data_IF_956320570308
#
_entry.id   IF_956320570308
#
_cell.length_a   1.000
_cell.length_b   1.000
_cell.length_c   1.000
_cell.angle_alpha   90.00
_cell.angle_beta   90.00
_cell.angle_gamma   90.00
#
_symmetry.space_group_name_H-M   'P 1'
#
loop_
_entity.id
_entity.type
_entity.pdbx_description
1 polymer ?
#
# COMPACT_ATOMS: atom_id res chain seq x y z
N UNK A 1 31.69 4.47 -25.96
CA UNK A 1 30.77 4.80 -27.02
C UNK A 1 31.31 6.14 -27.45
N UNK A 2 31.31 6.17 -28.19
CA UNK A 2 31.63 7.78 -28.92
C UNK A 2 30.67 8.41 -28.54
N UNK A 3 31.40 9.75 -28.52
CA UNK A 3 30.60 10.85 -27.98
C UNK A 3 29.45 11.38 -29.05
N UNK A 4 29.64 11.49 -30.33
CA UNK A 4 28.73 11.40 -31.41
C UNK A 4 27.98 10.34 -31.51
N UNK A 5 28.24 8.97 -30.65
CA UNK A 5 26.67 8.16 -30.69
C UNK A 5 25.97 8.54 -29.86
N UNK A 6 26.30 8.79 -28.28
CA UNK A 6 26.01 10.11 -27.26
C UNK A 6 24.62 11.13 -27.77
N UNK A 7 25.19 11.42 -28.83
CA UNK A 7 24.73 12.86 -29.02
C UNK A 7 23.66 12.71 -30.00
N UNK A 8 23.93 11.94 -30.85
CA UNK A 8 23.01 10.90 -31.91
C UNK A 8 21.79 10.63 -31.16
N UNK A 9 21.96 9.42 -30.46
CA UNK A 9 20.73 9.36 -29.33
C UNK A 9 20.13 10.32 -28.53
N UNK A 10 20.56 11.42 -28.09
CA UNK A 10 19.59 11.99 -27.82
C UNK A 10 18.48 13.16 -28.53
N UNK A 11 18.97 12.98 -29.82
CA UNK A 11 17.81 13.60 -30.89
C UNK A 11 17.55 12.36 -31.57
N UNK A 12 16.78 11.23 -30.53
CA UNK A 12 16.42 9.66 -31.41
C UNK A 12 16.94 9.50 -33.12
N UNK A 13 17.77 10.03 -33.13
CA UNK A 13 18.68 9.11 -34.28
C UNK A 13 20.08 8.47 -34.20
N UNK A 14 20.31 7.90 -35.48
CA UNK A 14 21.70 6.98 -35.01
C UNK A 14 22.88 7.42 -35.98
N UNK A 15 24.40 7.12 -35.13
CA UNK A 15 25.09 7.37 -36.22
C UNK A 15 25.42 6.17 -36.63
N UNK A 16 25.32 6.21 -38.07
CA UNK A 16 25.70 4.64 -38.76
C UNK A 16 26.90 4.63 -39.42
N UNK A 17 27.48 5.37 -39.56
CA UNK A 17 28.98 5.61 -40.07
C UNK A 17 29.37 6.77 -39.70
N UNK A 18 30.92 6.44 -39.39
CA UNK A 18 31.85 7.56 -39.05
C UNK A 18 33.33 7.19 -39.61
N UNK A 19 33.98 7.83 -40.30
CA UNK A 19 35.28 8.00 -40.47
C UNK A 19 35.76 9.33 -40.92
N UNK A 20 37.35 9.77 -41.31
CA UNK A 20 37.76 10.76 -41.19
C UNK A 20 37.16 11.96 -41.89
N UNK A 21 36.30 11.58 -43.16
CA UNK A 21 35.80 12.43 -43.86
C UNK A 21 34.22 12.16 -44.31
N UNK A 22 33.57 11.59 -43.59
CA UNK A 22 32.59 11.09 -43.37
C UNK A 22 31.58 10.75 -42.58
N UNK A 23 30.37 11.54 -42.26
CA UNK A 23 29.57 11.10 -41.00
C UNK A 23 27.98 10.77 -41.56
N UNK A 24 27.43 9.88 -41.41
CA UNK A 24 26.30 9.02 -41.64
C UNK A 24 25.11 8.72 -40.64
N UNK A 25 24.28 9.79 -40.56
CA UNK A 25 23.14 9.87 -38.98
C UNK A 25 22.29 9.46 -40.40
N UNK A 26 21.03 8.59 -39.32
CA UNK A 26 19.80 8.19 -39.63
C UNK A 26 18.80 8.40 -38.65
N UNK A 27 17.21 8.23 -38.65
CA UNK A 27 16.30 8.17 -37.73
C UNK A 27 15.13 8.46 -38.56
N UNK A 28 14.01 8.12 -38.02
CA UNK A 28 12.91 8.73 -38.86
C UNK A 28 12.33 9.80 -38.98
N UNK A 29 11.47 10.36 -40.23
CA UNK A 29 11.33 11.66 -40.62
C UNK A 29 12.85 12.45 -41.42
N UNK A 30 12.65 13.71 -41.15
CA UNK A 30 14.07 14.63 -41.45
C UNK A 30 14.71 15.04 -40.41
N UNK A 31 15.48 15.02 -40.84
CA UNK A 31 17.01 15.06 -40.28
C UNK A 31 17.05 16.54 -39.35
N UNK A 32 17.10 16.40 -37.76
CA UNK A 32 16.93 17.65 -36.44
C UNK A 32 18.43 18.29 -36.99
N UNK A 33 17.95 19.38 -37.47
CA UNK A 33 18.59 20.86 -37.60
C UNK A 33 20.10 20.81 -36.68
N UNK A 34 19.47 20.82 -35.13
CA UNK A 34 20.05 21.31 -34.31
C UNK A 34 21.17 20.11 -33.87
N UNK A 35 20.42 18.53 -34.43
CA UNK A 35 21.92 17.57 -34.26
C UNK A 35 22.96 17.78 -35.52
N UNK A 36 22.66 18.32 -36.89
CA UNK A 36 23.59 18.17 -37.93
C UNK A 36 24.14 19.68 -37.46
N UNK A 37 23.78 20.62 -37.04
CA UNK A 37 24.71 21.97 -36.21
C UNK A 37 25.51 21.45 -35.12
N UNK A 38 25.29 20.47 -34.56
CA UNK A 38 25.91 19.97 -33.10
C UNK A 38 27.29 19.11 -33.79
N UNK A 39 27.15 18.24 -34.59
CA UNK A 39 28.03 17.23 -35.87
C UNK A 39 29.18 18.12 -36.14
N UNK A 40 28.80 18.99 -37.24
CA UNK A 40 29.65 19.97 -38.48
C UNK A 40 29.97 21.15 -36.94
N UNK A 41 29.73 21.07 -35.91
CA UNK A 41 30.57 21.98 -34.96
C UNK A 41 31.56 21.55 -34.28
N UNK A 42 31.51 20.14 -33.66
CA UNK A 42 32.46 19.43 -33.01
C UNK A 42 33.27 18.66 -34.25
N UNK A 43 32.89 18.61 -35.08
CA UNK A 43 33.94 17.20 -36.31
C UNK A 43 34.12 18.22 -37.43
N UNK A 44 33.61 19.32 -37.90
CA UNK A 44 33.83 20.25 -39.02
C UNK A 44 32.96 19.31 -40.72
N UNK A 45 32.57 18.20 -40.43
CA UNK A 45 32.12 17.62 -41.03
C UNK A 45 30.56 17.59 -41.55
N UNK A 46 29.71 17.95 -42.60
CA UNK A 46 28.56 17.95 -42.72
C UNK A 46 27.88 16.49 -42.88
N UNK A 47 27.33 16.38 -41.80
CA UNK A 47 26.44 14.92 -41.43
C UNK A 47 25.57 14.38 -42.85
N UNK A 48 25.55 13.43 -43.24
CA UNK A 48 24.72 12.74 -44.52
C UNK A 48 23.57 12.27 -43.79
N UNK A 49 22.03 12.52 -43.86
CA UNK A 49 21.27 11.91 -43.45
C UNK A 49 20.56 10.66 -44.32
N UNK A 50 20.39 9.89 -43.80
CA UNK A 50 19.43 8.41 -43.76
C UNK A 50 18.20 7.68 -43.55
N UNK A 51 17.22 8.55 -44.49
CA UNK A 51 15.81 7.92 -43.53
C UNK A 51 15.98 6.49 -43.32
N UNK A 52 15.75 6.10 -42.15
CA UNK A 52 15.34 4.92 -41.80
C UNK A 52 13.67 4.57 -41.72
N UNK A 53 13.62 3.21 -42.26
CA UNK A 53 11.95 2.54 -42.28
C UNK A 53 11.45 2.48 -40.89
N UNK A 54 10.16 3.00 -40.26
CA UNK A 54 9.58 2.44 -39.09
C UNK A 54 10.73 1.14 -38.27
N UNK A 55 11.16 -0.11 -38.91
CA UNK A 55 11.48 -1.11 -38.50
C UNK A 55 12.95 -0.66 -38.15
N UNK A 56 13.77 0.21 -38.52
CA UNK A 56 14.81 0.71 -38.55
C UNK A 56 15.15 1.81 -37.99
N UNK A 57 14.75 2.65 -37.86
CA UNK A 57 14.40 4.01 -36.86
C UNK A 57 14.11 3.67 -35.08
N UNK A 58 13.35 2.19 -34.49
CA UNK A 58 13.01 2.01 -33.50
C UNK A 58 13.98 0.88 -33.15
N UNK A 59 15.26 0.94 -32.92
CA UNK A 59 16.65 0.52 -32.73
C UNK A 59 17.30 1.30 -31.32
N UNK A 60 16.23 1.49 -30.67
CA UNK A 60 17.13 1.52 -29.24
C UNK A 60 17.43 0.01 -28.55
N UNK A 61 18.40 -0.26 -28.07
CA UNK A 61 19.10 -1.59 -28.60
C UNK A 61 18.57 -2.84 -28.20
N UNK A 62 17.94 -2.98 -29.76
CA UNK A 62 17.14 -4.30 -29.57
C UNK A 62 17.48 -5.44 -28.77
N UNK A 63 17.49 -5.26 -27.40
CA UNK A 63 17.81 -6.64 -26.59
C UNK A 63 16.81 -7.11 -26.08
N UNK A 64 16.39 -8.29 -27.08
CA UNK A 64 15.52 -9.46 -27.70
C UNK A 64 14.11 -8.97 -26.37
N UNK A 65 13.71 -8.08 -27.10
CA UNK A 65 12.24 -7.73 -26.62
C UNK A 65 10.86 -8.90 -26.69
N UNK A 66 11.53 -9.90 -27.60
CA UNK A 66 10.37 -10.85 -27.38
C UNK A 66 10.11 -11.86 -26.55
N UNK A 67 11.35 -12.19 -25.81
CA UNK A 67 11.40 -12.69 -24.80
C UNK A 67 10.74 -12.28 -23.40
N UNK A 68 11.15 -10.74 -23.32
CA UNK A 68 10.66 -10.22 -21.94
C UNK A 68 9.48 -9.97 -21.80
N UNK A 69 8.40 -9.23 -22.65
CA UNK A 69 6.68 -9.06 -22.45
C UNK A 69 6.40 -10.41 -22.39
N UNK A 70 6.39 -11.56 -23.29
CA UNK A 70 5.66 -12.92 -22.75
C UNK A 70 6.38 -13.67 -20.80
N UNK A 71 7.07 -13.23 -20.80
CA UNK A 71 7.61 -12.78 -19.44
C UNK A 71 7.34 -12.61 -17.84
N UNK A 72 7.35 -11.10 -18.70
CA UNK A 72 6.52 -10.39 -17.66
C UNK A 72 5.00 -10.84 -17.64
N UNK A 73 4.24 -10.70 -18.51
CA UNK A 73 3.07 -11.35 -18.73
C UNK A 73 2.74 -12.43 -17.23
N UNK A 74 3.87 -13.57 -17.83
CA UNK A 74 3.64 -14.76 -17.43
C UNK A 74 4.17 -14.59 -15.78
N UNK A 75 4.54 -13.73 -15.22
CA UNK A 75 5.09 -13.20 -13.99
C UNK A 75 3.58 -12.84 -13.01
N UNK A 76 3.22 -11.92 -14.10
CA UNK A 76 2.33 -10.76 -13.44
C UNK A 76 0.87 -11.81 -13.21
N UNK A 77 0.86 -12.67 -14.70
CA UNK A 77 -0.30 -13.62 -14.57
C UNK A 77 -0.27 -14.74 -13.25
N UNK A 78 0.64 -15.24 -12.97
CA UNK A 78 0.96 -15.61 -11.52
C UNK A 78 1.05 -15.19 -10.29
N UNK A 79 1.37 -14.02 -10.10
CA UNK A 79 1.30 -13.40 -9.21
C UNK A 79 -0.97 -12.99 -8.77
N UNK A 80 -1.52 -12.69 -9.76
CA UNK A 80 -2.83 -12.89 -9.52
C UNK A 80 -3.72 -14.01 -9.54
N UNK A 81 -2.94 -15.45 -10.09
CA UNK A 81 -3.15 -16.72 -9.80
C UNK A 81 -3.58 -17.02 -8.53
N UNK A 82 -2.15 -16.77 -7.56
CA UNK A 82 -1.55 -16.43 -6.30
C UNK A 82 -2.25 -15.49 -5.55
N UNK A 83 -2.96 -14.92 -6.26
CA UNK A 83 -3.28 -13.33 -5.15
C UNK A 83 -2.76 -13.03 -4.54
N UNK A 84 -1.69 -12.34 -5.02
CA UNK A 84 -0.60 -11.74 -4.37
C UNK A 84 -1.03 -10.29 -4.43
N UNK A 85 -0.65 -9.73 -3.25
CA UNK A 85 -0.61 -8.00 -2.88
C UNK A 85 0.19 -7.15 -3.62
N UNK A 86 1.19 -7.85 -3.63
CA UNK A 86 2.56 -7.13 -4.08
C UNK A 86 3.56 -8.29 -4.44
N UNK A 87 3.98 -7.40 -5.72
CA UNK A 87 5.12 -8.17 -6.76
C UNK A 87 6.39 -7.55 -6.93
N UNK A 88 7.81 -7.99 -5.70
CA UNK A 88 8.93 -7.44 -5.04
C UNK A 88 9.61 -7.87 -6.43
N UNK A 89 10.31 -7.26 -7.28
CA UNK A 89 11.56 -7.64 -7.64
C UNK A 89 12.70 -6.18 -7.41
N UNK A 90 13.64 -7.11 -7.22
CA UNK A 90 15.08 -7.19 -6.00
C UNK A 90 16.04 -7.40 -7.03
N UNK A 91 16.91 -6.43 -7.01
CA UNK A 91 18.38 -6.74 -7.45
C UNK A 91 19.35 -7.16 -6.40
N UNK A 92 19.71 -8.33 -6.64
CA UNK A 92 21.39 -8.59 -5.85
C UNK A 92 22.15 -8.45 -6.69
N UNK A 93 24.09 -8.85 -6.47
CA UNK A 93 25.18 -8.84 -7.02
C UNK A 93 25.18 -9.30 -8.38
N UNK A 94 25.02 -10.80 -8.23
CA UNK A 94 24.93 -11.28 -9.54
C UNK A 94 23.77 -12.08 -10.29
N UNK A 95 22.57 -11.54 -9.49
CA UNK A 95 21.16 -11.37 -10.02
C UNK A 95 19.75 -10.96 -9.65
N UNK A 96 18.99 -10.96 -10.35
CA UNK A 96 17.71 -10.60 -9.60
C UNK A 96 16.70 -11.76 -9.22
N UNK A 97 16.03 -11.42 -7.68
CA UNK A 97 14.58 -12.64 -7.25
C UNK A 97 13.61 -11.28 -7.46
N UNK A 98 12.61 -12.15 -7.52
CA UNK A 98 11.24 -11.46 -7.66
C UNK A 98 10.59 -12.95 -6.62
N UNK A 99 9.95 -12.17 -5.60
CA UNK A 99 8.60 -12.51 -4.51
C UNK A 99 7.38 -12.02 -4.60
N UNK A 100 6.62 -13.03 -4.77
CA UNK A 100 5.61 -12.55 -4.07
C UNK A 100 4.92 -12.60 -3.02
N UNK A 101 4.10 -11.08 -2.27
CA UNK A 101 3.12 -11.07 -1.11
C UNK A 101 1.92 -11.59 -1.07
N UNK A 102 2.19 -13.26 -0.27
CA UNK A 102 0.54 -13.55 -0.53
C UNK A 102 0.16 -13.50 1.24
N UNK A 103 -0.86 -13.31 1.61
CA UNK A 103 -1.70 -13.42 2.55
C UNK A 103 -0.23 -12.63 3.64
N UNK A 104 0.48 -11.46 2.95
CA UNK A 104 1.21 -11.04 3.90
C UNK A 104 2.55 -11.17 3.61
N UNK A 105 2.92 -12.63 3.87
CA UNK A 105 4.04 -13.30 3.46
C UNK A 105 4.58 -13.32 2.23
N UNK A 106 6.26 -12.65 2.25
CA UNK A 106 7.15 -13.03 1.05
C UNK A 106 7.46 -14.42 0.47
N UNK A 107 6.72 -14.84 -0.52
CA UNK A 107 7.24 -15.94 -1.14
C UNK A 107 7.92 -16.05 -2.14
N UNK A 108 9.41 -16.45 -2.18
CA UNK A 108 10.35 -16.48 -3.54
C UNK A 108 9.62 -17.19 -4.72
N UNK A 109 10.26 -16.64 -6.10
CA UNK A 109 9.04 -17.56 -7.33
C UNK A 109 9.81 -17.53 -8.08
N UNK A 110 10.61 -16.23 -8.35
CA UNK A 110 11.96 -16.43 -9.72
C UNK A 110 13.31 -16.19 -9.50
N UNK A 111 13.63 -16.23 -9.86
CA UNK A 111 15.26 -15.42 -10.50
C UNK A 111 15.83 -15.17 -11.55
N UNK A 112 16.52 -14.27 -12.04
CA UNK A 112 16.54 -14.26 -13.28
C UNK A 112 17.99 -13.70 -13.38
N UNK A 113 19.31 -14.28 -14.38
CA UNK A 113 20.37 -13.12 -14.75
C UNK A 113 20.28 -11.67 -14.76
N UNK A 114 20.77 -10.57 -13.86
CA UNK A 114 20.87 -9.58 -13.85
C UNK A 114 20.62 -8.81 -14.82
N UNK A 115 21.05 -9.15 -16.27
CA UNK A 115 21.18 -8.80 -17.71
C UNK A 115 18.73 -8.42 -17.80
N UNK A 116 18.67 -9.38 -17.64
CA UNK A 116 17.36 -10.04 -17.95
C UNK A 116 16.73 -9.66 -16.86
N UNK A 117 16.72 -9.30 -15.26
CA UNK A 117 16.41 -8.95 -14.73
C UNK A 117 16.13 -7.12 -14.76
N UNK A 118 17.06 -6.42 -15.24
CA UNK A 118 17.12 -5.32 -15.95
C UNK A 118 16.29 -4.75 -16.75
N UNK A 119 16.20 -5.51 -17.52
CA UNK A 119 15.13 -5.27 -18.92
C UNK A 119 13.27 -5.19 -18.50
N UNK A 120 13.08 -6.22 -17.47
CA UNK A 120 11.76 -6.66 -16.77
C UNK A 120 11.63 -4.76 -15.90
N UNK A 121 12.82 -4.35 -15.11
CA UNK A 121 12.18 -3.15 -15.05
C UNK A 121 12.37 -2.14 -15.72
N UNK A 122 12.99 -2.00 -16.90
CA UNK A 122 13.15 -1.37 -17.94
C UNK A 122 11.82 -1.27 -18.84
N UNK A 123 11.40 -1.96 -18.67
CA UNK A 123 9.68 -2.72 -19.59
C UNK A 123 8.41 -1.87 -18.45
N UNK A 124 8.55 -2.91 -17.00
CA UNK A 124 8.01 -1.52 -16.04
C UNK A 124 7.60 -0.62 -16.45
N UNK A 125 8.71 0.35 -16.13
CA UNK A 125 9.26 2.05 -16.08
C UNK A 125 8.49 2.43 -17.39
N UNK A 126 8.27 1.54 -19.01
CA UNK A 126 7.66 1.94 -20.14
C UNK A 126 6.14 1.97 -19.71
N UNK A 127 6.07 0.91 -19.08
CA UNK A 127 4.79 0.44 -19.08
C UNK A 127 3.53 1.55 -18.24
N UNK A 128 4.78 1.79 -17.15
CA UNK A 128 4.11 3.44 -15.92
C UNK A 128 4.46 4.63 -16.45
N UNK A 129 4.93 4.93 -17.90
CA UNK A 129 5.39 5.94 -18.17
C UNK A 129 6.21 6.55 -17.67
N UNK A 130 7.27 5.82 -17.05
CA UNK A 130 8.82 6.40 -16.05
C UNK A 130 9.63 6.69 -17.03
N UNK A 131 10.94 7.71 -16.50
CA UNK A 131 12.02 8.13 -17.40
C UNK A 131 12.45 6.67 -17.27
N UNK A 132 13.32 6.05 -18.30
CA UNK A 132 14.09 4.82 -18.41
C UNK A 132 15.38 5.54 -17.67
N UNK A 133 15.62 6.05 -17.59
CA UNK A 133 17.33 6.92 -18.31
C UNK A 133 17.91 7.53 -16.96
N UNK A 134 16.85 7.81 -16.59
CA UNK A 134 16.56 8.21 -14.52
C UNK A 134 16.92 7.12 -13.89
N UNK A 135 17.87 6.51 -13.08
CA UNK A 135 17.93 5.20 -12.53
C UNK A 135 18.99 5.72 -10.85
N UNK A 136 18.60 6.87 -10.60
CA UNK A 136 19.11 7.86 -9.51
C UNK A 136 18.57 8.42 -8.26
N UNK A 137 17.51 7.69 -8.69
CA UNK A 137 16.21 8.74 -8.35
C UNK A 137 14.94 7.63 -8.32
N UNK A 138 14.19 7.92 -7.24
CA UNK A 138 12.91 6.74 -6.66
C UNK A 138 12.15 7.08 -7.63
N UNK A 139 11.25 6.63 -8.20
CA UNK A 139 9.82 6.90 -9.42
C UNK A 139 8.74 6.32 -8.93
N UNK A 140 7.69 6.88 -8.88
CA UNK A 140 6.01 6.38 -8.72
C UNK A 140 5.43 6.40 -9.56
N UNK A 141 4.60 5.23 -10.38
CA UNK A 141 3.91 5.27 -11.64
C UNK A 141 3.02 4.69 -11.24
N UNK A 142 1.83 4.65 -12.41
CA UNK A 142 0.97 3.29 -12.56
C UNK A 142 1.11 3.27 -14.01
N UNK A 143 0.68 1.81 -13.86
CA UNK A 143 0.42 0.75 -15.45
C UNK A 143 -0.92 0.34 -15.12
N UNK A 144 -1.61 0.19 -16.40
CA UNK A 144 -2.45 -0.90 -16.47
C UNK A 144 -2.02 -1.87 -17.65
N UNK A 145 -2.18 -2.87 -17.72
CA UNK A 145 -2.41 -4.08 -18.08
C UNK A 145 -3.55 -5.28 -18.37
N UNK A 146 -3.69 -5.61 -19.61
CA UNK A 146 -4.84 -6.87 -19.61
C UNK A 146 -4.22 -8.15 -19.81
N UNK A 147 -4.84 -8.76 -18.72
CA UNK A 147 -4.24 -9.92 -18.71
C UNK A 147 -5.64 -11.17 -18.33
N UNK A 148 -5.88 -11.92 -19.13
CA UNK A 148 -6.68 -13.08 -19.25
C UNK A 148 -8.04 -12.14 -19.55
N UNK A 149 -8.06 -11.50 -20.35
CA UNK A 149 -9.12 -10.61 -20.83
C UNK A 149 -9.63 -9.77 -19.71
N UNK A 150 -9.22 -9.33 -18.79
CA UNK A 150 -9.14 -8.74 -17.50
C UNK A 150 -8.12 -7.34 -17.62
N UNK A 151 -8.71 -6.01 -17.25
CA UNK A 151 -8.03 -5.11 -17.14
C UNK A 151 -7.57 -4.68 -16.02
N UNK A 152 -6.28 -4.82 -15.64
CA UNK A 152 -5.54 -4.85 -14.16
C UNK A 152 -4.64 -3.72 -14.29
N UNK A 153 -5.31 -2.56 -12.70
CA UNK A 153 -4.30 -1.45 -12.29
C UNK A 153 -3.15 -2.31 -11.64
N UNK A 154 -1.89 -1.49 -11.60
CA UNK A 154 -1.02 -1.81 -11.12
C UNK A 154 -0.55 -0.57 -10.24
N UNK A 155 0.06 0.12 -9.16
CA UNK A 155 1.14 1.38 -8.47
C UNK A 155 2.64 0.25 -8.61
N UNK A 156 3.45 0.67 -9.64
CA UNK A 156 4.75 0.66 -9.77
C UNK A 156 5.80 1.76 -8.97
N UNK A 157 6.20 1.19 -7.73
CA UNK A 157 7.19 2.28 -7.28
C UNK A 157 8.65 1.50 -7.53
N UNK A 158 9.77 2.47 -8.09
CA UNK A 158 10.80 2.21 -8.20
C UNK A 158 11.89 3.08 -7.46
N UNK A 159 12.83 2.32 -6.77
CA UNK A 159 13.93 2.61 -6.06
C UNK A 159 15.54 2.09 -6.07
N UNK A 160 16.23 3.33 -6.73
CA UNK A 160 17.50 2.92 -6.52
C UNK A 160 18.40 2.16 -4.95
N UNK A 161 19.21 1.15 -5.64
CA UNK A 161 19.65 0.08 -4.51
C UNK A 161 20.88 0.39 -4.96
N UNK A 162 21.85 -0.72 -3.92
CA UNK A 162 23.54 -0.71 -4.36
C UNK A 162 23.60 -1.65 -5.69
N UNK A 163 22.53 -2.80 -6.08
CA UNK A 163 23.29 -3.15 -7.37
C UNK A 163 22.16 -3.09 -8.39
N UNK A 164 21.31 -1.99 -8.49
CA UNK A 164 20.58 -1.82 -9.34
C UNK A 164 19.28 -0.92 -8.66
N UNK A 165 18.01 -1.01 -9.78
CA UNK A 165 16.51 -0.42 -9.29
C UNK A 165 15.90 -1.52 -8.73
N UNK A 166 15.34 -1.61 -7.43
CA UNK A 166 14.49 -2.37 -6.77
C UNK A 166 13.20 -1.78 -7.58
N UNK A 167 12.15 -2.83 -8.12
CA UNK A 167 11.03 -2.52 -8.20
C UNK A 167 9.59 -3.26 -7.33
N UNK A 168 8.54 -2.19 -6.75
CA UNK A 168 7.25 -3.06 -6.02
C UNK A 168 6.28 -2.44 -6.73
N UNK A 169 5.77 -3.62 -7.49
CA UNK A 169 4.51 -3.20 -8.15
C UNK A 169 3.21 -3.10 -7.17
N UNK A 170 2.36 -2.85 -6.84
CA UNK A 170 1.01 -3.24 -6.06
C UNK A 170 -0.36 -3.47 -6.74
N UNK A 171 -0.95 -4.36 -6.65
CA UNK A 171 -2.30 -4.20 -7.46
C UNK A 171 -2.96 -3.59 -6.38
N UNK A 172 -3.69 -2.89 -7.75
CA UNK A 172 -4.74 -2.00 -7.20
C UNK A 172 -5.98 -2.55 -8.15
N UNK A 173 -7.51 -3.05 -7.00
CA UNK A 173 -8.35 -3.62 -6.98
C UNK A 173 -9.46 -3.00 -7.44
N UNK A 174 -9.41 -1.98 -8.65
CA UNK A 174 -10.45 -0.89 -8.46
C UNK A 174 -12.14 -1.74 -9.27
N UNK A 175 -12.10 -2.65 -9.14
CA UNK A 175 -13.32 -3.15 -9.07
C UNK A 175 -13.81 -3.73 -8.52
N UNK A 176 -13.93 -3.94 -6.54
CA UNK A 176 -14.59 -4.86 -5.79
C UNK A 176 -14.56 -3.60 -4.59
N UNK A 177 -16.47 -3.49 -4.25
CA UNK A 177 -16.73 -2.78 -3.65
C UNK A 177 -15.77 -2.99 -1.89
N UNK A 178 -16.11 -2.23 -1.44
CA UNK A 178 -15.69 -1.83 -0.05
C UNK A 178 -16.18 -3.13 0.83
N UNK A 179 -15.59 -3.97 1.54
CA UNK A 179 -16.45 -4.86 2.02
C UNK A 179 -17.46 -3.76 3.27
N UNK A 180 -18.50 -4.61 3.10
CA UNK A 180 -19.37 -4.50 3.88
C UNK A 180 -19.02 -5.41 5.65
N UNK A 181 -19.40 -4.13 6.75
CA UNK A 181 -18.73 -4.18 8.09
C UNK A 181 -18.78 -5.78 8.04
N UNK A 182 -20.03 -6.38 8.00
CA UNK A 182 -20.43 -7.82 8.23
C UNK A 182 -19.57 -8.57 7.84
N UNK A 183 -18.64 -8.19 6.67
CA UNK A 183 -17.70 -9.35 6.17
C UNK A 183 -16.11 -8.76 6.78
N UNK A 184 -16.14 -7.88 7.70
CA UNK A 184 -14.65 -7.55 8.05
C UNK A 184 -14.57 -9.05 9.12
N UNK A 185 -15.19 -9.36 9.85
CA UNK A 185 -15.13 -10.34 10.75
C UNK A 185 -15.03 -9.97 12.34
N UNK A 186 -15.59 -9.00 12.18
CA UNK A 186 -16.11 -8.29 14.03
C UNK A 186 -16.91 -9.47 14.08
N UNK A 187 -16.94 -9.96 15.62
CA UNK A 187 -17.94 -10.33 16.33
C UNK A 187 -19.34 -9.59 16.55
N UNK A 188 -20.26 -10.25 16.22
CA UNK A 188 -21.16 -9.16 16.77
C UNK A 188 -21.63 -8.02 17.88
N UNK A 189 -21.18 -8.10 18.49
CA UNK A 189 -21.11 -7.42 20.13
C UNK A 189 -19.92 -6.53 19.02
N UNK A 190 -18.55 -6.75 18.71
CA UNK A 190 -18.01 -5.84 18.27
C UNK A 190 -18.74 -4.77 17.08
N UNK A 191 -19.38 -5.26 15.63
CA UNK A 191 -20.23 -4.94 14.78
C UNK A 191 -21.10 -3.67 15.45
N UNK A 192 -21.97 -4.19 16.81
CA UNK A 192 -22.51 -3.14 17.02
C UNK A 192 -22.03 -2.09 17.66
N UNK A 193 -21.12 -2.65 18.99
CA UNK A 193 -20.26 -1.05 19.21
C UNK A 193 -19.49 -0.32 18.02
N UNK A 194 -19.37 -1.02 17.19
CA UNK A 194 -18.62 0.17 15.43
C UNK A 194 -19.83 0.78 15.35
N UNK A 195 -21.42 0.77 14.92
CA UNK A 195 -22.49 0.89 14.43
C UNK A 195 -23.13 1.76 14.97
N UNK A 196 -22.88 1.57 16.59
CA UNK A 196 -23.35 2.75 17.28
C UNK A 196 -22.53 3.86 17.23
N UNK A 197 -21.33 3.42 17.50
CA UNK A 197 -20.02 4.79 16.88
C UNK A 197 -20.13 5.36 15.97
N UNK A 198 -20.76 4.95 14.84
CA UNK A 198 -20.88 5.41 13.87
C UNK A 198 -21.84 6.26 13.41
N UNK A 199 -23.20 5.91 14.09
CA UNK A 199 -24.50 6.57 14.30
C UNK A 199 -24.17 7.95 15.42
N UNK A 200 -23.28 8.09 16.10
CA UNK A 200 -22.48 9.30 16.38
C UNK A 200 -22.91 10.59 15.56
N UNK A 201 -23.51 11.66 16.24
CA UNK A 201 -23.15 13.00 15.62
C UNK A 201 -22.33 13.74 15.47
N UNK A 202 -21.11 13.16 16.12
CA UNK A 202 -19.92 13.85 16.47
C UNK A 202 -18.90 12.87 17.47
N UNK A 203 -17.40 12.87 17.38
CA UNK A 203 -16.41 12.09 17.54
C UNK A 203 -15.93 11.96 17.12
N UNK A 204 -14.33 11.60 17.16
CA UNK A 204 -13.20 10.86 16.88
C UNK A 204 -13.32 9.39 17.01
N UNK A 205 -13.34 8.37 15.70
CA UNK A 205 -13.36 6.91 15.55
C UNK A 205 -12.01 6.46 14.79
N UNK A 206 -11.03 5.99 15.90
CA UNK A 206 -9.40 5.63 15.52
C UNK A 206 -9.20 4.39 14.97
N UNK A 207 -9.04 3.69 14.00
CA UNK A 207 -8.38 2.58 13.47
C UNK A 207 -6.96 2.30 13.57
N UNK A 208 -6.67 1.53 14.06
CA UNK A 208 -5.21 1.48 14.61
C UNK A 208 -4.11 -0.13 14.00
N UNK A 209 -3.36 0.26 14.20
CA UNK A 209 -2.43 -0.88 13.59
C UNK A 209 -0.98 -0.58 12.12
N UNK A 210 -0.35 -1.85 12.13
CA UNK A 210 0.75 -1.43 11.13
C UNK A 210 0.67 -1.72 9.63
N UNK A 211 1.64 -1.45 8.88
CA UNK A 211 0.84 -1.04 7.51
C UNK A 211 0.27 -2.78 6.76
N UNK A 212 -0.88 -2.75 6.56
CA UNK A 212 -1.06 -4.26 6.27
C UNK A 212 -1.98 -5.12 7.00
N UNK A 213 -2.39 -4.14 8.32
CA UNK A 213 -3.24 -4.30 9.47
C UNK A 213 -4.81 -4.61 8.48
N UNK A 214 -5.17 -3.58 7.50
CA UNK A 214 -6.31 -4.01 6.67
C UNK A 214 -7.08 -2.66 7.59
N UNK A 215 -6.32 -1.64 7.78
CA UNK A 215 -6.95 -0.20 8.42
C UNK A 215 -7.88 0.66 7.66
N UNK A 216 -7.29 0.78 6.31
CA UNK A 216 -8.35 1.26 4.99
C UNK A 216 -9.41 0.15 4.79
N UNK A 217 -9.66 -1.09 4.76
CA UNK A 217 -10.69 -2.14 4.62
C UNK A 217 -11.62 -1.65 5.62
N UNK A 218 -11.44 -1.53 6.80
CA UNK A 218 -12.33 -0.83 8.08
C UNK A 218 -12.47 0.18 7.90
N UNK A 219 -11.64 1.46 7.74
CA UNK A 219 -12.49 2.51 7.40
C UNK A 219 -13.57 2.71 6.46
N UNK A 220 -13.14 2.33 4.87
CA UNK A 220 -14.04 2.38 4.11
C UNK A 220 -15.32 1.50 4.05
N UNK A 221 -15.05 0.20 5.03
CA UNK A 221 -16.53 -0.36 5.26
C UNK A 221 -17.35 0.25 6.27
N UNK A 222 -16.96 1.21 7.19
CA UNK A 222 -17.72 2.10 7.86
C UNK A 222 -18.26 3.20 6.92
N UNK A 223 -17.37 3.62 6.06
CA UNK A 223 -17.86 4.85 5.49
C UNK A 223 -19.06 4.29 4.21
N UNK A 224 -18.69 3.05 3.92
CA UNK A 224 -19.86 2.45 3.06
C UNK A 224 -21.15 2.73 3.77
N UNK A 225 -21.07 2.13 5.11
CA UNK A 225 -22.36 2.16 6.15
C UNK A 225 -23.19 3.38 6.15
N UNK A 226 -21.80 4.46 6.30
CA UNK A 226 -22.85 5.91 6.44
C UNK A 226 -23.16 5.91 5.47
N UNK A 227 -22.37 6.16 3.92
CA UNK A 227 -22.97 6.72 3.05
C UNK A 227 -24.83 6.50 2.52
N UNK A 228 -25.01 4.92 3.03
CA UNK A 228 -26.27 4.50 3.03
C UNK A 228 -27.27 5.58 4.19
N UNK A 229 -27.17 6.19 4.51
CA UNK A 229 -27.87 7.52 5.47
C UNK A 229 -28.10 9.07 4.50
N UNK A 230 -27.09 9.19 3.75
CA UNK A 230 -27.10 10.54 2.96
C UNK A 230 -26.77 11.45 3.36
N UNK A 231 -25.22 11.14 4.11
CA UNK A 231 -24.46 12.44 4.61
C UNK A 231 -23.64 13.11 3.72
N UNK A 232 -22.83 14.26 4.18
CA UNK A 232 -21.75 14.74 3.09
C UNK A 232 -20.41 13.91 3.68
N UNK A 233 -20.16 13.02 3.10
CA UNK A 233 -18.79 12.16 3.24
C UNK A 233 -17.51 13.11 2.47
N UNK A 234 -16.99 13.46 3.07
CA UNK A 234 -15.52 14.16 3.03
C UNK A 234 -14.19 13.26 3.52
N UNK A 235 -13.58 12.89 2.29
CA UNK A 235 -11.60 12.43 2.81
C UNK A 235 -10.46 12.90 2.08
N UNK A 236 -9.96 12.98 3.20
CA UNK A 236 -8.07 13.42 2.65
C UNK A 236 -7.49 12.14 3.12
N UNK A 237 -6.56 11.41 2.11
CA UNK A 237 -6.02 10.39 1.69
C UNK A 237 -4.69 10.48 1.03
N UNK A 238 -3.52 9.86 1.14
CA UNK A 238 -2.37 9.86 0.66
C UNK A 238 -1.73 8.29 0.56
N UNK A 239 -2.07 7.93 -1.06
CA UNK A 239 -3.37 8.19 -1.99
C UNK A 239 -4.54 7.58 -1.55
N UNK A 240 -5.84 7.67 -2.38
CA UNK A 240 -6.78 7.04 -2.41
C UNK A 240 -6.31 5.93 -2.85
N UNK A 241 -6.46 4.57 -2.07
CA UNK A 241 -6.62 3.49 -2.70
C UNK A 241 -7.74 2.92 -3.27
N UNK A 242 -8.87 3.05 -3.15
CA UNK A 242 -10.14 2.64 -4.55
C UNK A 242 -11.37 3.91 -4.32
N UNK A 243 -11.71 4.11 -5.18
CA UNK A 243 -12.50 5.41 -5.48
C UNK A 243 -13.72 4.72 -4.84
N UNK A 244 -14.10 5.49 -4.24
CA UNK A 244 -15.64 5.24 -3.10
C UNK A 244 -16.63 6.14 -4.36
N UNK A 245 -18.06 5.27 -4.76
CA UNK A 245 -19.09 6.15 -4.87
C UNK A 245 -19.53 6.91 -3.67
N UNK A 246 -20.60 8.06 -4.01
CA UNK A 246 -20.71 9.37 -3.11
C UNK A 246 -20.13 10.09 -2.18
N UNK A 247 -18.93 9.32 -2.55
CA UNK A 247 -18.06 9.92 -0.93
C UNK A 247 -16.76 10.96 -1.64
N UNK A 248 -16.70 12.04 -1.49
CA UNK A 248 -15.73 13.21 -1.39
C UNK A 248 -14.47 13.20 -1.20
N UNK A 249 -13.62 12.29 -2.02
CA UNK A 249 -12.22 11.73 -1.87
C UNK A 249 -11.15 12.92 -2.20
N UNK A 250 -10.40 13.67 -1.53
CA UNK A 250 -9.29 14.43 -2.05
C UNK A 250 -7.96 13.77 -1.38
N UNK A 251 -7.28 13.48 -2.86
CA UNK A 251 -5.43 12.84 -2.50
C UNK A 251 -5.06 13.98 -2.35
N UNK A 252 -3.68 13.51 -1.09
CA UNK A 252 -2.71 14.68 -1.23
C UNK A 252 -1.99 14.73 -2.26
N UNK A 253 -1.44 16.32 -2.91
CA UNK A 253 -0.67 16.43 -3.99
C UNK A 253 0.40 17.04 -3.49
N UNK A 254 1.51 17.01 -3.12
CA UNK A 254 2.40 18.17 -1.93
C UNK A 254 3.00 18.99 -3.16
N UNK A 255 3.42 18.36 -4.41
CA UNK A 255 4.03 19.12 -5.59
C UNK A 255 2.64 20.47 -5.66
N UNK A 256 1.44 20.65 -5.57
CA UNK A 256 0.13 21.60 -5.77
C UNK A 256 0.04 22.17 -4.23
N UNK A 257 1.05 21.64 -3.15
CA UNK A 257 0.44 22.58 -2.09
C UNK A 257 -0.68 21.69 -1.25
N UNK A 258 -0.96 20.20 -1.82
CA UNK A 258 -2.59 20.08 -1.44
C UNK A 258 -1.69 18.81 0.17
N UNK A 259 -1.75 19.45 1.12
CA UNK A 259 -1.23 18.51 2.47
C UNK A 259 -2.55 18.17 3.30
N UNK A 260 -1.78 17.31 4.16
CA UNK A 260 -3.25 16.79 5.18
C UNK A 260 -3.75 18.11 5.84
N UNK A 261 -3.20 18.75 6.57
CA UNK A 261 -3.61 19.58 7.71
C UNK A 261 -4.56 20.99 6.63
N UNK A 262 -4.11 21.13 5.41
CA UNK A 262 -4.18 22.40 4.21
C UNK A 262 -5.85 21.85 3.79
N UNK A 263 -5.72 20.57 3.48
CA UNK A 263 -6.90 19.65 2.82
C UNK A 263 -7.99 20.11 4.09
N UNK A 264 -7.50 19.72 5.32
CA UNK A 264 -8.80 18.91 6.46
C UNK A 264 -9.42 20.53 6.89
N UNK A 265 -8.41 21.47 7.07
CA UNK A 265 -8.88 23.27 7.21
C UNK A 265 -10.13 23.60 6.09
N UNK A 266 -9.65 23.11 4.84
CA UNK A 266 -10.50 23.47 3.84
C UNK A 266 -12.09 22.89 3.87
N UNK A 267 -11.76 20.67 4.31
CA UNK A 267 -13.41 20.32 4.48
C UNK A 267 -14.14 20.97 5.43
N UNK A 268 -13.53 21.54 6.61
CA UNK A 268 -14.40 22.52 7.29
C UNK A 268 -15.31 23.10 6.66
N UNK A 269 -15.19 24.04 5.47
CA UNK A 269 -15.73 24.65 5.44
C UNK A 269 -16.47 24.38 3.96
N UNK A 270 -16.51 22.82 3.97
CA UNK A 270 -17.37 21.91 2.93
C UNK A 270 -19.08 21.61 3.59
N UNK A 271 -19.53 22.18 4.84
CA UNK A 271 -20.23 21.32 5.11
C UNK A 271 -19.90 19.64 5.28
N UNK A 272 -19.24 19.49 5.60
CA UNK A 272 -19.02 17.86 5.81
C UNK A 272 -20.19 17.58 6.84
N UNK A 273 -20.66 16.08 7.28
CA UNK A 273 -21.24 16.03 8.05
C UNK A 273 -20.00 14.35 8.70
N UNK A 274 -19.07 14.16 8.19
CA UNK A 274 -18.25 12.81 8.19
C UNK A 274 -16.98 13.46 7.13
N UNK A 275 -15.87 13.12 8.04
CA UNK A 275 -14.63 13.39 8.12
C UNK A 275 -13.64 12.37 8.12
N UNK A 276 -12.73 11.74 6.81
CA UNK A 276 -12.48 10.55 6.84
C UNK A 276 -11.10 11.13 7.18
N UNK A 277 -9.96 10.87 7.55
CA UNK A 277 -8.57 11.31 7.70
C UNK A 277 -7.96 10.29 7.11
N UNK A 278 -7.28 9.91 6.14
CA UNK A 278 -6.14 8.67 5.52
C UNK A 278 -5.44 8.15 6.91
N UNK A 279 -4.29 9.22 7.67
CA UNK A 279 -3.62 8.98 8.89
C UNK A 279 -3.53 10.49 9.66
N UNK A 280 -3.15 10.54 10.94
CA UNK A 280 -2.69 11.48 11.75
C UNK A 280 -1.13 11.01 12.41
N UNK A 281 -0.26 11.53 11.10
CA UNK A 281 1.10 11.84 11.23
C UNK A 281 1.35 12.93 11.86
N UNK A 282 1.12 13.97 11.82
CA UNK A 282 1.66 15.51 12.92
C UNK A 282 0.91 15.78 13.89
N UNK A 283 1.44 16.78 14.58
CA UNK A 283 0.62 17.80 15.63
C UNK A 283 -0.46 18.41 15.02
N UNK A 284 -0.17 18.98 13.84
CA UNK A 284 -1.10 19.83 12.96
C UNK A 284 -2.51 19.26 12.88
N UNK A 285 -2.26 18.10 12.10
CA UNK A 285 -3.18 17.13 11.70
C UNK A 285 -4.35 16.75 12.96
N UNK A 286 -3.48 16.26 14.31
CA UNK A 286 -4.26 15.87 14.69
C UNK A 286 -5.05 17.00 15.49
N UNK A 287 -4.26 18.16 15.34
CA UNK A 287 -5.23 19.12 16.69
C UNK A 287 -6.44 19.57 15.82
N UNK A 288 -6.92 19.64 14.41
CA UNK A 288 -7.61 19.67 13.49
C UNK A 288 -8.53 18.56 13.03
N UNK A 289 -8.34 17.58 13.53
CA UNK A 289 -8.86 16.29 14.00
C UNK A 289 -10.10 16.85 14.94
N UNK A 290 -9.18 16.61 15.98
CA UNK A 290 -9.82 16.68 17.30
C UNK A 290 -10.88 17.57 17.23
N UNK A 291 -10.46 19.16 16.59
CA UNK A 291 -11.33 20.58 16.70
C UNK A 291 -12.70 19.68 15.99
N UNK A 292 -12.22 19.63 14.49
CA UNK A 292 -13.20 18.79 13.71
C UNK A 292 -14.55 17.74 14.76
N UNK A 293 -14.00 16.86 15.23
CA UNK A 293 -14.86 16.26 16.36
C UNK A 293 -15.02 16.20 17.55
N UNK A 294 -15.35 17.97 17.87
CA UNK A 294 -15.77 18.50 19.06
C UNK A 294 -16.71 19.07 18.28
N UNK A 295 -16.60 19.87 17.38
CA UNK A 295 -17.30 21.12 16.69
C UNK A 295 -18.42 20.61 15.55
N UNK A 296 -19.09 19.51 15.96
CA UNK A 296 -20.36 18.60 16.11
C UNK A 296 -20.08 17.69 14.63
N UNK A 297 -18.51 16.95 13.91
CA UNK A 297 -18.41 16.09 12.67
C UNK A 297 -17.83 14.77 13.56
N UNK A 298 -18.52 13.81 12.87
CA UNK A 298 -17.50 12.39 12.83
C UNK A 298 -16.58 12.74 12.32
N UNK A 299 -15.54 12.28 13.02
CA UNK A 299 -13.89 12.13 12.41
C UNK A 299 -13.72 10.68 12.95
N UNK A 300 -13.15 10.15 11.23
CA UNK A 300 -12.37 8.73 10.78
C UNK A 300 -11.21 8.94 11.01
N UNK A 301 -10.16 8.23 11.66
CA UNK A 301 -8.75 8.38 10.68
C UNK A 301 -8.37 7.36 11.36
N UNK A 302 -6.86 6.81 11.02
CA UNK A 302 -5.92 5.93 11.60
C UNK A 302 -4.48 6.70 11.97
N UNK A 303 -4.46 5.63 12.72
CA UNK A 303 -3.26 5.60 13.60
C UNK A 303 -2.22 4.13 13.04
N UNK A 304 -0.83 4.35 13.58
CA UNK A 304 0.50 3.09 13.63
C UNK A 304 0.86 2.87 15.21
N UNK A 305 -0.17 2.23 15.98
CA UNK A 305 0.34 2.25 17.03
C UNK A 305 -0.15 0.44 17.74
N UNK A 306 0.43 -0.59 18.46
CA UNK A 306 0.97 -1.40 18.90
C UNK A 306 -0.98 -1.91 19.68
N UNK A 307 -1.48 -1.02 19.92
CA UNK A 307 -2.43 -1.30 21.20
C UNK A 307 -3.54 0.13 20.50
N UNK A 308 -4.87 -0.60 21.14
CA UNK A 308 -5.93 0.55 21.45
C UNK A 308 -5.45 1.44 22.08
N UNK A 309 -4.90 1.86 23.78
CA UNK A 309 -4.75 2.07 24.73
C UNK A 309 -3.34 2.85 24.28
N UNK A 310 -2.21 2.52 23.65
CA UNK A 310 -1.87 2.40 22.95
C UNK A 310 -1.97 4.51 22.27
N UNK A 311 -2.65 4.28 21.43
CA UNK A 311 -3.34 5.31 20.56
C UNK A 311 -3.81 6.56 21.27
N UNK A 312 -4.30 6.31 22.55
CA UNK A 312 -4.43 8.05 23.56
C UNK A 312 -3.21 8.43 23.58
N UNK A 313 -1.99 7.47 24.26
CA UNK A 313 -0.96 7.69 24.47
C UNK A 313 0.32 8.56 22.93
N UNK A 314 -0.11 8.01 22.15
CA UNK A 314 0.20 8.76 20.85
C UNK A 314 -0.26 9.52 20.20
N UNK A 315 -1.48 10.01 20.78
CA UNK A 315 -2.14 11.76 20.47
C UNK A 315 -1.74 12.56 21.38
N UNK A 316 -1.54 11.79 22.92
CA UNK A 316 -0.80 12.91 23.96
C UNK A 316 0.36 13.30 23.45
N UNK A 317 1.33 12.48 22.60
CA UNK A 317 2.71 12.79 22.48
C UNK A 317 2.40 13.88 21.52
N UNK A 318 1.33 13.81 20.07
CA UNK A 318 1.28 14.57 19.43
C UNK A 318 0.94 15.88 19.84
N UNK A 319 0.73 16.32 21.67
CA UNK A 319 0.54 17.72 21.98
C UNK A 319 -1.24 17.61 21.93
N UNK A 320 -1.81 16.79 21.61
CA UNK A 320 -2.77 17.18 22.11
C UNK A 320 -3.33 17.08 23.78
N UNK A 321 -4.12 17.61 24.60
CA UNK A 321 -4.23 18.19 26.13
C UNK A 321 -5.34 17.19 26.15
N UNK A 322 -5.63 16.40 27.44
CA UNK A 322 -6.47 15.09 27.88
C UNK A 322 -7.41 15.02 27.60
N UNK A 323 -7.90 16.33 28.08
CA UNK A 323 -9.28 16.65 28.24
C UNK A 323 -9.82 17.11 26.90
N UNK A 324 -9.26 17.50 25.71
CA UNK A 324 -10.04 17.51 24.33
C UNK A 324 -9.64 16.07 23.98
N UNK A 325 -8.71 15.62 24.23
CA UNK A 325 -9.50 13.88 23.91
C UNK A 325 -9.99 13.25 23.99
N UNK A 326 -10.47 13.36 25.35
CA UNK A 326 -10.98 12.28 26.22
C UNK A 326 -12.72 12.96 26.01
N UNK A 327 -12.83 14.32 25.61
CA UNK A 327 -14.68 14.59 24.77
C UNK A 327 -14.61 14.32 23.51
N UNK A 328 -13.54 14.25 22.49
CA UNK A 328 -13.93 13.60 21.49
C UNK A 328 -13.62 12.92 21.21
N UNK A 329 -13.09 11.32 21.91
CA UNK A 329 -12.62 9.82 21.54
C UNK A 329 -13.74 9.02 21.87
N UNK A 330 -14.31 8.61 20.68
CA UNK A 330 -15.30 7.82 21.07
C UNK A 330 -15.41 6.38 21.16
N UNK A 331 -14.31 6.09 20.01
CA UNK A 331 -13.91 4.69 19.68
C UNK A 331 -12.52 4.48 19.12
N UNK A 332 -11.55 3.48 19.68
CA UNK A 332 -10.15 3.15 19.23
C UNK A 332 -10.63 1.41 18.70
N UNK A 333 -10.34 1.23 17.42
CA UNK A 333 -10.26 0.10 16.97
C UNK A 333 -8.70 -0.30 16.64
N UNK A 334 -8.00 -1.37 17.58
CA UNK A 334 -7.00 -1.62 17.27
C UNK A 334 -7.09 -3.13 16.09
N UNK A 335 -6.15 -3.16 14.94
CA UNK A 335 -6.44 -4.45 14.26
C UNK A 335 -4.90 -5.05 13.80
N UNK A 336 -5.39 -6.64 13.51
CA UNK A 336 -4.54 -7.05 13.17
C UNK A 336 -5.01 -8.12 11.72
N UNK A 337 -3.86 -8.93 11.03
CA UNK A 337 -4.29 -9.54 10.31
C UNK A 337 -3.49 -11.00 10.51
N UNK A 338 -4.43 -11.93 10.64
CA UNK A 338 -3.44 -13.45 10.64
C UNK A 338 -3.98 -14.46 9.57
N UNK A 339 -3.31 -15.08 8.97
CA UNK A 339 -3.65 -15.64 7.65
C UNK A 339 -4.45 -16.81 8.24
N UNK A 340 -5.01 -17.48 7.14
CA UNK A 340 -6.36 -18.43 8.02
C UNK A 340 -5.18 -19.84 7.24
N UNK A 341 -5.30 -20.83 8.36
CA UNK A 341 -5.02 -22.08 8.15
C UNK A 341 -5.77 -22.92 6.85
N UNK A 342 -5.29 -23.36 5.86
CA UNK A 342 -5.96 -24.04 4.67
C UNK A 342 -7.12 -24.93 5.22
N UNK A 343 -8.37 -25.14 4.65
CA UNK A 343 -9.37 -26.03 5.28
C UNK A 343 -9.07 -27.66 4.58
N UNK A 344 -8.36 -27.33 3.01
CA UNK A 344 -7.39 -29.09 2.91
C UNK A 344 -6.55 -29.37 3.32
N UNK A 345 -5.44 -28.97 4.22
CA UNK A 345 -4.20 -29.28 4.55
C UNK A 345 -4.18 -29.17 5.88
N UNK A 346 -4.97 -28.27 6.59
CA UNK A 346 -4.92 -28.57 8.51
C UNK A 346 -4.75 -29.73 8.73
N UNK A 347 -3.90 -30.16 9.64
CA UNK A 347 -4.07 -31.01 10.57
C UNK A 347 -4.34 -30.64 11.61
N UNK A 348 -4.92 -31.73 12.69
CA UNK A 348 -5.32 -32.09 13.92
C UNK A 348 -4.33 -32.43 14.97
N UNK A 349 -3.60 -31.66 15.60
CA UNK A 349 -2.38 -32.85 16.79
C UNK A 349 -2.81 -33.17 17.84
N UNK A 350 -3.20 -34.19 18.81
CA UNK A 350 -3.48 -34.52 19.97
C UNK A 350 -2.50 -33.85 20.89
N UNK A 351 -2.08 -32.48 20.79
CA UNK A 351 -1.09 -31.39 21.50
C UNK A 351 -2.30 -30.57 22.16
N UNK A 352 -1.80 -29.56 23.43
CA UNK A 352 -2.76 -28.43 23.63
C UNK A 352 -3.25 -27.92 22.84
N UNK A 353 -4.37 -27.65 23.84
CA UNK A 353 -5.41 -26.40 22.77
C UNK A 353 -4.79 -25.52 21.38
N UNK A 354 -3.52 -24.63 22.23
CA UNK A 354 -3.37 -23.67 21.28
C UNK A 354 -2.34 -24.45 20.12
N UNK A 355 -1.59 -25.72 20.52
CA UNK A 355 -0.57 -26.35 19.50
C UNK A 355 -1.96 -27.26 18.48
N UNK A 356 -2.99 -27.38 18.99
CA UNK A 356 -4.06 -28.46 18.37
C UNK A 356 -3.72 -28.29 16.65
N UNK A 357 -3.91 -26.95 16.13
CA UNK A 357 -3.72 -26.75 14.59
C UNK A 357 -2.77 -26.22 14.05
N UNK A 358 -2.32 -27.22 13.18
CA UNK A 358 -1.07 -27.16 12.65
C UNK A 358 -0.73 -26.72 10.62
N UNK A 359 -0.26 -25.97 10.54
CA UNK A 359 -0.52 -26.16 8.74
C UNK A 359 -0.05 -27.31 8.47
N UNK A 360 -0.38 -27.71 6.82
CA UNK A 360 0.15 -28.66 6.21
C UNK A 360 0.43 -28.44 4.98
N UNK A 361 0.45 -29.25 4.04
CA UNK A 361 0.93 -28.59 2.75
C UNK A 361 -0.07 -29.11 1.30
N UNK A 362 -0.69 -28.62 0.16
CA UNK A 362 -1.24 -28.57 -0.54
C UNK A 362 -1.29 -27.32 -1.87
N UNK A 363 -1.48 -28.28 -3.11
CA UNK A 363 -1.59 -27.23 -3.98
C UNK A 363 -2.67 -25.48 -4.24
N UNK A 364 -3.52 -25.97 -3.36
CA UNK A 364 -4.79 -24.88 -3.18
C UNK A 364 -3.85 -23.90 -1.99
N UNK A 365 -2.72 -24.01 -1.47
CA UNK A 365 -2.38 -23.09 -0.21
C UNK A 365 -1.15 -22.56 -0.86
N UNK A 366 -0.68 -21.70 0.54
CA UNK A 366 0.97 -21.17 0.67
C UNK A 366 1.53 -21.41 2.31
N UNK A 367 2.52 -22.45 1.86
CA UNK A 367 2.74 -22.59 3.43
C UNK A 367 1.56 -22.73 4.25
N UNK A 368 0.71 -23.69 3.90
CA UNK A 368 -0.64 -24.03 4.99
C UNK A 368 -1.30 -23.17 5.17
N UNK A 369 -1.18 -22.16 4.36
CA UNK A 369 -2.55 -21.06 4.66
C UNK A 369 -3.35 -20.42 3.25
N UNK A 370 -4.29 -20.33 3.38
CA UNK A 370 -5.40 -19.41 2.13
C UNK A 370 -6.08 -18.33 3.14
N UNK A 371 -5.47 -16.72 2.64
CA UNK A 371 -6.42 -15.77 3.02
C UNK A 371 -6.59 -15.45 4.59
N UNK A 372 -6.87 -14.04 4.66
CA UNK A 372 -6.56 -13.44 5.94
C UNK A 372 -7.50 -13.68 6.85
N UNK A 373 -7.69 -12.92 7.99
CA UNK A 373 -8.81 -12.88 9.18
C UNK A 373 -8.27 -12.12 9.76
N UNK A 374 -9.19 -10.77 9.92
CA UNK A 374 -9.04 -9.79 11.18
C UNK A 374 -8.91 -10.12 12.21
N UNK A 375 -8.18 -9.56 13.13
CA UNK A 375 -8.21 -9.80 14.55
C UNK A 375 -8.86 -8.33 15.22
N UNK A 376 -9.53 -8.19 15.82
CA UNK A 376 -10.29 -7.05 16.39
C UNK A 376 -9.87 -6.51 17.91
N UNK A 377 -9.74 -5.54 18.21
CA UNK A 377 -9.59 -5.29 19.58
C UNK A 377 -10.46 -3.47 19.57
N UNK A 378 -11.86 -3.73 20.51
CA UNK A 378 -12.19 -2.55 20.21
C UNK A 378 -12.19 -1.35 21.56
N UNK A 379 -11.92 -0.51 21.89
CA UNK A 379 -11.67 0.25 23.18
C UNK A 379 -12.67 1.09 22.96
N UNK A 380 -14.61 1.07 23.10
CA UNK A 380 -14.90 2.12 23.19
C UNK A 380 -14.58 2.94 24.84
N UNK A 381 -14.74 4.43 24.31
CA UNK A 381 -14.64 5.31 25.74
C UNK A 381 -15.72 5.77 26.32
N UNK A 382 -15.61 4.97 27.53
CA UNK A 382 -16.66 4.88 28.61
C UNK A 382 -16.54 5.94 29.28
N UNK A 383 -17.49 6.31 30.41
CA UNK A 383 -17.29 7.87 31.09
C UNK A 383 -15.90 7.00 31.98
N UNK A 384 -15.96 6.11 32.30
CA UNK A 384 -14.78 5.68 33.26
C UNK A 384 -13.22 5.62 32.66
N UNK A 385 -13.44 5.48 31.08
CA UNK A 385 -11.86 5.81 30.41
C UNK A 385 -12.13 7.23 29.93
N UNK A 386 -12.89 7.61 30.08
CA UNK A 386 -13.10 9.44 29.95
C UNK A 386 -12.46 9.69 30.77
N UNK A 387 -12.74 9.83 32.43
CA UNK A 387 -11.93 10.07 33.37
C UNK A 387 -10.66 9.70 33.19
N UNK A 388 -10.34 8.51 33.32
CA UNK A 388 -9.13 8.02 33.66
C UNK A 388 -8.10 8.46 32.33
N UNK A 389 -8.49 9.04 31.20
CA UNK A 389 -7.52 9.91 29.90
C UNK A 389 -7.25 11.13 30.58
N UNK A 390 -8.51 11.76 30.95
CA UNK A 390 -8.27 13.25 31.85
C UNK A 390 -7.48 13.38 32.89
N UNK A 391 -7.44 12.57 33.86
CA UNK A 391 -5.93 12.30 34.51
C UNK A 391 -4.25 12.04 34.42
N UNK A 392 -4.49 11.70 33.01
CA UNK A 392 -3.51 11.40 32.38
C UNK A 392 -2.95 9.29 32.18
N UNK A 393 -3.71 9.45 32.47
CA UNK A 393 -3.53 7.63 33.21
C UNK A 393 -2.60 6.89 32.12
N UNK A 394 -1.56 5.86 32.18
CA UNK A 394 -1.35 5.17 31.80
C UNK A 394 -1.58 4.46 30.74
N UNK A 395 -1.06 3.75 29.62
CA UNK A 395 -1.93 3.27 28.54
C UNK A 395 -1.82 1.63 29.48
N UNK A 396 -1.05 1.02 30.14
CA UNK A 396 -1.05 -0.10 30.95
C UNK A 396 -2.48 0.24 31.84
N UNK A 397 -2.63 1.25 32.51
CA UNK A 397 -3.93 1.43 33.29
C UNK A 397 -5.37 1.47 32.45
N UNK A 398 -5.52 1.89 31.10
CA UNK A 398 -6.41 1.90 30.28
C UNK A 398 -6.99 0.81 29.61
N UNK A 399 -5.60 -0.09 29.83
CA UNK A 399 -5.60 -1.36 28.79
C UNK A 399 -6.78 -2.30 30.21
N UNK A 400 -6.25 -2.27 31.43
CA UNK A 400 -6.92 -2.97 32.40
C UNK A 400 -7.93 -2.62 32.62
N UNK A 401 -8.37 -1.01 32.41
CA UNK A 401 -9.92 -0.83 33.12
C UNK A 401 -10.68 -1.14 31.60
N UNK A 402 -10.27 -1.07 30.49
CA UNK A 402 -11.28 -1.45 29.14
C UNK A 402 -11.26 -3.21 29.21
N UNK A 403 -10.41 -3.44 29.83
CA UNK A 403 -10.83 -5.42 29.91
C UNK A 403 -11.78 -5.50 31.07
N UNK A 404 -11.54 -4.66 32.41
CA UNK A 404 -13.02 -4.71 33.26
C UNK A 404 -14.02 -4.39 32.93
N UNK A 405 -14.08 -3.63 31.65
CA UNK A 405 -15.60 -3.34 30.87
C UNK A 405 -15.81 -3.92 30.20
N UNK A 406 -14.72 -5.03 29.60
CA UNK A 406 -15.71 -6.59 28.64
C UNK A 406 -14.82 -5.89 27.76
N UNK A 407 -13.81 -5.42 27.28
CA UNK A 407 -12.99 -5.20 26.09
C UNK A 407 -11.90 -6.29 26.05
N UNK A 408 -12.24 -7.35 24.55
CA UNK A 408 -11.30 -8.35 24.36
C UNK A 408 -9.78 -7.79 23.55
N UNK A 409 -8.75 -8.19 24.50
CA UNK A 409 -8.18 -7.93 23.75
C UNK A 409 -7.35 -8.79 22.60
N UNK A 410 -6.61 -8.30 21.41
CA UNK A 410 -6.14 -9.00 20.20
C UNK A 410 -5.79 -10.42 20.52
N UNK A 411 -4.91 -10.62 21.56
CA UNK A 411 -4.30 -11.57 21.89
C UNK A 411 -5.54 -12.65 22.68
N UNK A 412 -6.68 -12.49 23.35
CA UNK A 412 -7.39 -13.25 23.34
C UNK A 412 -8.26 -13.79 22.41
N UNK A 413 -8.68 -13.07 21.37
CA UNK A 413 -9.51 -13.06 20.52
C UNK A 413 -8.30 -14.22 19.16
N UNK A 414 -7.18 -14.39 19.24
CA UNK A 414 -6.09 -14.91 17.81
C UNK A 414 -6.17 -16.38 18.86
N UNK A 415 -5.94 -16.50 20.44
CA UNK A 415 -6.26 -17.71 20.72
C UNK A 415 -7.00 -18.16 20.57
N UNK A 416 -8.45 -17.59 20.82
CA UNK A 416 -9.64 -18.45 20.17
C UNK A 416 -9.54 -18.91 18.91
N UNK A 417 -9.54 -18.34 17.94
CA UNK A 417 -9.17 -18.41 16.61
C UNK A 417 -8.21 -19.50 16.50
N UNK A 418 -7.35 -19.68 16.85
CA UNK A 418 -6.10 -20.91 16.70
C UNK A 418 -6.69 -22.29 17.56
N UNK A 419 -7.51 -22.08 18.53
CA UNK A 419 -7.97 -23.39 19.71
C UNK A 419 -8.83 -23.79 18.39
N UNK A 420 -10.20 -22.68 17.63
CA UNK A 420 -10.88 -23.46 16.47
C UNK A 420 -10.37 -24.06 15.42
N UNK A 421 -8.94 -23.29 15.03
CA UNK A 421 -8.11 -23.90 13.80
C UNK A 421 -8.40 -23.34 12.84
N UNK A 422 -8.94 -21.92 13.04
CA UNK A 422 -8.91 -20.72 11.61
C UNK A 422 -7.48 -20.19 11.57
N UNK A 423 -6.40 -19.93 12.42
CA UNK A 423 -5.61 -19.48 12.47
C UNK A 423 -4.44 -21.13 13.21
N UNK A 424 -3.05 -20.71 13.42
CA UNK A 424 -2.39 -21.64 14.29
C UNK A 424 -1.28 -20.84 14.74
N UNK A 425 -0.87 -21.11 16.04
CA UNK A 425 -0.68 -20.71 17.00
C UNK A 425 0.86 -19.92 16.91
N UNK A 426 1.32 -20.55 16.01
CA UNK A 426 3.02 -19.94 15.59
C UNK A 426 2.64 -18.74 14.83
N UNK A 427 1.11 -18.81 13.89
CA UNK A 427 0.92 -17.31 13.00
C UNK A 427 0.46 -16.27 14.03
N UNK A 428 0.30 -16.52 15.70
CA UNK A 428 -0.78 -15.67 16.30
C UNK A 428 0.68 -15.21 16.93
N UNK A 429 1.73 -15.78 17.65
CA UNK A 429 3.32 -15.38 17.96
C UNK A 429 4.21 -14.71 16.61
N UNK A 430 3.81 -14.78 15.27
CA UNK A 430 4.43 -13.98 14.17
C UNK A 430 3.73 -12.78 14.24
N UNK A 431 2.35 -12.39 14.69
CA UNK A 431 1.62 -11.14 14.08
C UNK A 431 1.48 -10.28 15.53
N UNK A 432 1.60 -11.13 16.77
CA UNK A 432 1.51 -10.14 18.05
C UNK A 432 2.45 -10.59 19.18
N UNK A 433 3.52 -11.30 18.55
CA UNK A 433 4.67 -11.32 19.63
C UNK A 433 4.45 -12.52 20.49
N UNK A 434 5.58 -13.20 20.85
CA UNK A 434 5.50 -14.21 21.94
C UNK A 434 4.68 -13.63 23.64
N UNK A 435 3.82 -14.35 24.02
CA UNK A 435 4.07 -13.97 25.35
C UNK A 435 4.49 -13.67 26.54
N UNK A 436 5.10 -12.51 27.17
CA UNK A 436 6.76 -12.56 28.39
C UNK A 436 6.36 -13.65 29.34
N UNK A 437 5.77 -15.33 28.96
CA UNK A 437 5.89 -16.15 29.97
C UNK A 437 6.75 -17.35 29.01
N UNK A 438 7.23 -17.55 28.16
CA UNK A 438 8.12 -18.44 27.35
C UNK A 438 8.95 -18.09 26.93
N UNK A 439 10.00 -17.92 27.41
CA UNK A 439 11.80 -17.61 27.59
C UNK A 439 11.86 -19.34 28.74
#
# INVERSE_FOLDING_TARGET
MSDLTQLCQHYHCRLLHQDAHSIIIGGSGEAPEPLCAAIRFATGIEPLWRPLSPQQADIAPMLDESATVPQLEQLLAQALTRRASDIHLEPLAQQGRVRLRIDGVLHPVAQYPINQFTRLITRLKVLAGLDIAQRRLPQDGQLRITLAERDISFRLSTLPTLHGEKAVLRQVDDTQAPRALAQLGLTLAQRRLLEQALTRPQGLILVTGPTGSGKTATLYGGLRWLDALALNICSVEDPIETPLNNINQTAIAPAAGLQFATVLRALLRQDPDVIMIGEIRDEATAHIAIDAAQTGHLVLSTLHTNSAAESVTRLLQLGIAPYLLADSLSLVIAQRLVRRLCRHCRRQTPQSAQLRWQPGTCPRCHGGYRGRRALFELLPVTPALRHAIRNGASSTRLQQLAEEHGMQPLRATAQRLAEQGVTAWGEVIRVLGPSGSLA
#
